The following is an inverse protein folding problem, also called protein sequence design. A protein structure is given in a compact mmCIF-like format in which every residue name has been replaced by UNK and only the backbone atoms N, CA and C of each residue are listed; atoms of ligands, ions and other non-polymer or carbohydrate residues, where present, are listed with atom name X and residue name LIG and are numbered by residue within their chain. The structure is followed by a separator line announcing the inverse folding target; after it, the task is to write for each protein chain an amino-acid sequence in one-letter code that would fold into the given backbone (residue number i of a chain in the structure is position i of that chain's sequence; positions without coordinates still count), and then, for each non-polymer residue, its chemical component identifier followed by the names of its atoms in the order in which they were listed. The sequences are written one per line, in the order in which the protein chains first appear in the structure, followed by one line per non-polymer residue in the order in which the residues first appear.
data_IF_017736119795
#
_entry.id   IF_017736119795
#
_cell.length_a   1.000
_cell.length_b   1.000
_cell.length_c   1.000
_cell.angle_alpha   90.00
_cell.angle_beta   90.00
_cell.angle_gamma   90.00
#
_symmetry.space_group_name_H-M   'P 1'
#
loop_
_entity.id
_entity.type
_entity.pdbx_description
1 polymer ?
#
# COMPACT_ATOMS: atom_id res chain seq x y z
N UNK A 1 -0.28 0.87 32.93
CA UNK A 1 -0.31 -0.62 32.57
C UNK A 1 -0.94 -1.00 31.37
N UNK A 2 -2.14 -0.61 30.55
CA UNK A 2 -2.64 -1.39 29.26
C UNK A 2 -1.75 -0.87 27.94
N UNK A 3 -1.19 0.36 28.11
CA UNK A 3 -0.24 0.78 26.89
C UNK A 3 0.69 -0.14 26.54
N UNK A 4 1.48 -0.68 27.85
CA UNK A 4 2.57 -1.08 26.97
C UNK A 4 2.37 -2.83 27.24
N UNK A 5 1.35 -3.59 27.65
CA UNK A 5 1.11 -4.76 27.14
C UNK A 5 1.13 -4.46 25.81
N UNK A 6 -0.44 -4.27 25.10
CA UNK A 6 -0.68 -3.86 23.96
C UNK A 6 0.48 -3.75 22.83
N UNK A 7 1.27 -3.01 23.33
CA UNK A 7 2.52 -2.39 22.36
C UNK A 7 3.52 -3.87 22.06
N UNK A 8 3.42 -4.39 23.80
CA UNK A 8 4.34 -6.25 23.08
C UNK A 8 3.84 -6.94 22.72
N UNK A 9 2.63 -7.38 22.50
CA UNK A 9 1.70 -7.99 22.00
C UNK A 9 1.87 -7.95 21.11
N UNK A 10 1.67 -6.30 19.92
CA UNK A 10 2.04 -6.01 18.81
C UNK A 10 3.38 -6.31 18.03
N UNK A 11 4.15 -6.08 18.66
CA UNK A 11 5.41 -6.70 18.29
C UNK A 11 5.94 -7.96 18.24
N UNK A 12 5.06 -9.06 18.96
CA UNK A 12 5.37 -10.52 19.44
C UNK A 12 4.08 -10.82 18.02
N UNK A 13 3.12 -10.30 17.97
CA UNK A 13 2.27 -10.43 16.44
C UNK A 13 2.92 -9.85 15.19
N UNK A 14 4.09 -9.07 15.12
CA UNK A 14 4.59 -8.87 14.30
C UNK A 14 5.31 -9.49 13.73
N UNK A 15 6.21 -10.16 14.63
CA UNK A 15 7.54 -10.95 14.33
C UNK A 15 6.97 -12.80 13.67
N UNK A 16 5.63 -13.27 14.76
CA UNK A 16 5.31 -14.15 13.98
C UNK A 16 4.43 -14.27 12.73
N UNK A 17 3.64 -13.02 12.41
CA UNK A 17 3.20 -12.60 10.79
C UNK A 17 4.63 -12.99 10.17
N UNK A 18 5.87 -12.24 10.16
CA UNK A 18 6.93 -12.32 9.90
C UNK A 18 7.95 -13.87 9.53
N UNK A 19 7.24 -14.53 10.87
CA UNK A 19 7.86 -16.01 10.69
C UNK A 19 7.12 -17.09 10.20
N UNK A 20 5.40 -16.48 10.20
CA UNK A 20 4.77 -16.87 9.35
C UNK A 20 4.55 -17.24 7.75
N UNK A 21 4.60 -15.76 7.47
CA UNK A 21 5.04 -16.05 5.89
C UNK A 21 6.11 -16.88 5.09
N UNK A 22 7.69 -17.34 5.95
CA UNK A 22 8.28 -18.22 5.48
C UNK A 22 7.53 -19.65 4.90
N UNK A 23 7.33 -20.12 5.66
CA UNK A 23 6.33 -22.01 5.51
C UNK A 23 5.44 -21.40 4.53
N UNK A 24 4.26 -20.20 4.25
CA UNK A 24 3.15 -20.31 3.42
C UNK A 24 3.15 -21.56 2.55
N UNK A 25 4.26 -21.58 1.05
CA UNK A 25 4.56 -22.47 0.15
C UNK A 25 4.52 -23.94 0.61
N UNK A 26 4.51 -24.28 1.64
CA UNK A 26 4.36 -25.51 2.91
C UNK A 26 3.67 -26.20 2.95
N UNK A 27 2.64 -25.21 3.30
CA UNK A 27 1.04 -25.18 3.70
C UNK A 27 -0.14 -26.27 3.00
N UNK A 28 -1.11 -26.91 3.39
CA UNK A 28 -2.37 -27.18 2.57
C UNK A 28 -3.06 -25.97 2.46
N UNK A 29 -4.14 -26.13 1.25
CA UNK A 29 -5.27 -24.93 1.10
C UNK A 29 -6.09 -24.87 2.45
N UNK A 30 -6.59 -25.96 3.27
CA UNK A 30 -7.27 -25.66 4.23
C UNK A 30 -6.56 -25.07 4.89
N UNK A 31 -5.00 -25.14 5.51
CA UNK A 31 -4.22 -24.82 6.85
C UNK A 31 -4.46 -23.24 6.39
N UNK A 32 -4.11 -23.05 5.56
CA UNK A 32 -4.00 -21.60 4.12
C UNK A 32 -5.39 -20.83 4.70
N UNK A 33 -6.62 -21.29 4.47
CA UNK A 33 -7.66 -20.78 4.07
C UNK A 33 -8.10 -20.64 5.70
N UNK A 34 -7.46 -21.42 6.89
CA UNK A 34 -7.93 -21.20 8.17
C UNK A 34 -7.15 -20.04 9.29
N UNK A 35 -5.71 -19.83 8.15
CA UNK A 35 -4.68 -18.75 8.60
C UNK A 35 -5.40 -17.57 7.48
N UNK A 36 -6.10 -17.69 6.75
CA UNK A 36 -6.50 -16.27 6.11
C UNK A 36 -7.90 -15.53 7.11
N UNK A 37 -8.41 -16.44 8.57
CA UNK A 37 -9.66 -16.41 8.70
C UNK A 37 -9.21 -15.72 10.00
N UNK A 38 -7.80 -15.81 10.52
CA UNK A 38 -7.49 -15.46 11.82
C UNK A 38 -6.74 -13.92 11.36
N UNK A 39 -5.87 -14.24 10.48
CA UNK A 39 -5.39 -12.93 10.06
C UNK A 39 -6.32 -11.38 10.12
N UNK A 40 -6.21 -10.52 10.72
CA UNK A 40 -6.92 -9.33 10.94
C UNK A 40 -5.74 -8.18 10.54
N UNK A 41 -6.51 -7.12 10.25
CA UNK A 41 -6.03 -5.47 9.32
C UNK A 41 -6.03 -5.25 10.30
N UNK A 42 -5.34 -5.00 11.71
CA UNK A 42 -5.30 -4.10 12.82
C UNK A 42 -4.11 -4.18 13.57
N UNK A 43 -3.98 -3.27 13.78
CA UNK A 43 -2.17 -3.06 14.51
C UNK A 43 -1.19 -2.15 14.19
N UNK A 44 -0.53 -1.83 14.41
CA UNK A 44 0.52 -1.06 14.23
C UNK A 44 1.16 -1.53 12.65
N UNK A 45 1.73 -0.61 12.00
CA UNK A 45 2.52 -0.81 10.97
C UNK A 45 2.90 -1.75 10.14
N UNK A 46 4.22 -2.03 11.05
CA UNK A 46 4.38 -3.30 11.07
C UNK A 46 3.95 -4.90 10.53
N UNK A 47 2.65 -4.53 11.23
CA UNK A 47 1.78 -5.86 11.51
C UNK A 47 0.67 -5.39 10.29
N UNK A 48 0.12 -4.98 9.68
CA UNK A 48 -0.28 -4.61 8.79
C UNK A 48 0.17 -4.55 7.30
N UNK A 49 1.52 -4.32 7.18
CA UNK A 49 2.76 -4.66 6.07
C UNK A 49 2.72 -6.37 6.11
N UNK A 50 3.04 -7.36 7.40
CA UNK A 50 3.09 -8.55 7.01
C UNK A 50 1.68 -9.37 6.81
N UNK A 51 0.09 -8.43 7.50
CA UNK A 51 -0.77 -8.54 6.61
C UNK A 51 -1.31 -8.45 5.16
N UNK A 52 -0.92 -7.67 5.18
CA UNK A 52 -1.04 -7.24 3.66
C UNK A 52 0.00 -8.49 2.74
N UNK A 53 1.10 -8.59 2.52
CA UNK A 53 2.11 -9.45 2.47
C UNK A 53 1.60 -10.76 1.97
N UNK A 54 1.24 -11.22 3.50
CA UNK A 54 0.61 -12.60 3.08
C UNK A 54 -0.51 -12.82 2.54
N UNK A 55 -1.68 -11.78 2.35
CA UNK A 55 -2.67 -11.89 1.82
C UNK A 55 -2.24 -11.63 -0.08
N UNK A 56 -1.56 -11.12 -0.31
CA UNK A 56 -0.89 -10.96 -1.55
C UNK A 56 -0.48 -12.22 -1.86
N UNK A 57 0.43 -12.82 -1.15
CA UNK A 57 0.80 -14.51 -1.46
C UNK A 57 -0.01 -15.14 -1.54
N UNK A 58 -1.02 -15.43 -0.91
CA UNK A 58 -2.63 -16.56 -0.47
C UNK A 58 -3.02 -15.72 -2.26
N UNK A 59 -3.23 -14.73 -2.45
CA UNK A 59 -4.64 -14.71 -3.61
C UNK A 59 -3.42 -14.98 -4.92
N UNK A 60 -2.28 -14.90 -5.25
CA UNK A 60 -1.50 -15.34 -6.13
C UNK A 60 -1.83 -16.53 -5.85
N UNK A 61 -1.85 -17.74 -5.10
CA UNK A 61 -1.45 -19.07 -4.85
C UNK A 61 -3.10 -19.35 -5.32
N UNK A 62 -3.97 -18.78 -5.11
CA UNK A 62 -5.68 -19.15 -5.31
C UNK A 62 -5.47 -19.05 -6.72
N UNK A 63 -5.01 -18.17 -7.00
CA UNK A 63 -5.21 -17.55 -8.80
C UNK A 63 -4.79 -18.63 -9.50
N UNK A 64 -3.10 -18.39 -9.45
CA UNK A 64 -1.74 -19.12 -10.54
C UNK A 64 -1.86 -20.83 -9.80
N UNK A 65 -1.55 -21.55 -8.95
CA UNK A 65 -1.31 -22.47 -8.44
C UNK A 65 -2.01 -23.79 -8.34
N UNK A 66 -3.45 -22.85 -8.25
CA UNK A 66 -5.07 -24.06 -7.75
C UNK A 66 -5.12 -24.21 -8.65
N UNK A 67 -4.67 -25.57 -9.21
CA UNK A 67 -5.05 -26.70 -10.48
C UNK A 67 -6.42 -26.97 -10.52
N UNK A 68 -7.04 -26.70 -11.87
CA UNK A 68 -8.14 -26.49 -12.16
C UNK A 68 -9.18 -28.17 -11.52
N UNK A 69 -8.29 -28.77 -11.32
CA UNK A 69 -8.80 -30.97 -10.75
C UNK A 69 -8.74 -30.19 -9.42
N UNK A 70 -8.48 -29.37 -8.53
CA UNK A 70 -7.94 -29.21 -6.99
C UNK A 70 -9.25 -27.76 -7.15
N UNK A 71 -9.37 -26.95 -7.98
CA UNK A 71 -10.76 -26.34 -7.74
C UNK A 71 -11.85 -26.78 -8.14
N UNK A 72 -11.91 -27.92 -8.64
CA UNK A 72 -13.12 -28.82 -8.73
C UNK A 72 -13.89 -29.90 -7.69
N UNK A 73 -12.88 -30.33 -7.04
CA UNK A 73 -12.78 -31.01 -5.77
C UNK A 73 -12.92 -30.58 -4.58
N UNK A 74 -12.64 -29.00 -4.20
CA UNK A 74 -13.22 -28.20 -3.30
C UNK A 74 -14.02 -26.89 -3.91
N UNK A 75 -14.61 -27.20 -4.83
CA UNK A 75 -15.01 -25.89 -5.20
C UNK A 75 -15.50 -25.08 -4.19
N UNK A 76 -16.47 -25.61 -3.12
CA UNK A 76 -17.57 -24.49 -2.32
C UNK A 76 -16.54 -23.84 -1.42
N UNK A 77 -15.26 -24.78 -1.11
CA UNK A 77 -14.12 -23.78 -0.04
C UNK A 77 -13.89 -23.03 -0.71
N UNK A 78 -12.84 -23.55 -2.20
CA UNK A 78 -11.82 -23.00 -2.59
C UNK A 78 -13.23 -21.42 -3.06
N UNK A 79 -14.45 -21.33 -3.63
CA UNK A 79 -14.85 -20.10 -3.47
C UNK A 79 -14.96 -18.82 -2.40
N UNK A 80 -15.39 -19.91 -1.60
CA UNK A 80 -15.58 -18.94 0.04
C UNK A 80 -14.05 -18.22 -0.06
N UNK A 81 -12.66 -19.15 -0.08
CA UNK A 81 -11.25 -18.68 0.14
C UNK A 81 -10.83 -17.71 -0.25
N UNK A 82 -11.26 -17.74 -2.09
CA UNK A 82 -11.03 -16.72 -2.94
C UNK A 82 -12.04 -15.21 -2.42
N UNK A 83 -13.17 -15.48 -2.21
CA UNK A 83 -13.89 -13.98 -1.67
C UNK A 83 -13.10 -13.91 -0.16
N UNK A 84 -12.89 -14.31 0.71
CA UNK A 84 -12.36 -13.78 1.06
C UNK A 84 -11.44 -13.06 1.66
N UNK A 85 -10.09 -13.53 0.73
CA UNK A 85 -9.37 -13.20 0.78
C UNK A 85 -9.02 -11.92 0.31
N UNK A 86 -9.73 -11.71 -1.37
CA UNK A 86 -10.10 -10.67 -1.93
C UNK A 86 -10.89 -9.64 -1.69
N UNK A 87 -12.26 -9.74 -0.38
CA UNK A 87 -12.63 -9.03 0.29
C UNK A 87 -11.40 -8.49 1.59
N UNK A 88 -10.68 -8.49 2.04
CA UNK A 88 -9.89 -8.28 2.92
C UNK A 88 -8.59 -7.47 1.95
N UNK A 89 -8.03 -7.63 0.65
CA UNK A 89 -7.25 -6.90 -0.36
C UNK A 89 -8.08 -5.65 -0.25
N UNK A 90 -9.24 -5.93 -0.58
CA UNK A 90 -10.05 -4.60 -0.68
C UNK A 90 -10.19 -3.68 -0.12
N UNK A 91 -10.14 -4.15 1.53
CA UNK A 91 -10.43 -3.80 2.87
C UNK A 91 -8.98 -2.77 3.24
N UNK A 92 -8.49 -3.48 2.46
CA UNK A 92 -6.57 -2.87 2.58
C UNK A 92 -6.47 -1.72 1.36
N UNK A 93 -7.29 -1.49 0.83
CA UNK A 93 -7.41 -0.24 -0.37
C UNK A 93 -7.65 1.27 0.30
N UNK A 94 -8.38 0.74 0.91
CA UNK A 94 -9.57 1.57 2.11
C UNK A 94 -8.75 2.08 3.45
N UNK A 95 -7.56 1.67 3.60
CA UNK A 95 -6.60 1.60 4.86
C UNK A 95 -6.47 3.00 4.87
N UNK A 96 -6.07 3.43 6.56
CA UNK A 96 -5.43 4.57 6.75
C UNK A 96 -4.14 5.09 6.53
N UNK A 97 -3.63 3.45 6.87
CA UNK A 97 -2.09 3.94 6.37
C UNK A 97 -1.93 3.80 4.92
N UNK A 98 -1.10 5.05 4.48
CA UNK A 98 -0.51 5.51 3.36
C UNK A 98 -0.27 4.34 2.72
N UNK A 99 0.96 3.68 3.24
CA UNK A 99 2.11 2.87 2.57
C UNK A 99 0.92 1.52 2.14
N UNK A 100 0.02 1.01 3.38
CA UNK A 100 -0.84 -0.06 2.60
C UNK A 100 -1.57 0.40 1.60
N UNK A 101 -2.16 1.64 1.71
CA UNK A 101 -2.61 1.91 0.66
C UNK A 101 -2.46 1.56 -0.99
N UNK A 102 -1.17 2.69 -1.03
CA UNK A 102 -0.18 2.44 -2.42
C UNK A 102 0.27 0.75 -2.77
N UNK A 103 0.46 0.06 -1.73
CA UNK A 103 0.60 -0.90 -1.73
C UNK A 103 0.31 -2.48 -2.55
N UNK A 104 -1.60 -1.84 -1.71
CA UNK A 104 -2.64 -2.58 -2.09
C UNK A 104 -2.89 -2.24 -3.82
N UNK A 105 -2.56 -1.16 -4.01
CA UNK A 105 -3.34 -0.50 -5.06
C UNK A 105 -1.81 -0.91 -6.18
N UNK A 106 -0.88 -1.25 -5.62
CA UNK A 106 -0.01 -1.46 -6.67
C UNK A 106 -0.06 -2.96 -7.01
N UNK A 107 -0.98 -3.74 -6.44
CA UNK A 107 -0.70 -5.09 -6.66
C UNK A 107 -1.99 -5.82 -7.30
N UNK A 108 -3.10 -4.59 -7.46
CA UNK A 108 -4.03 -5.09 -7.86
C UNK A 108 -4.06 -4.38 -9.11
N UNK A 109 -2.82 -3.38 -9.62
CA UNK A 109 -2.59 -2.79 -11.03
C UNK A 109 -1.60 -3.59 -12.23
N UNK A 110 -1.28 -4.83 -11.09
CA UNK A 110 -0.39 -5.42 -11.94
C UNK A 110 -1.19 -6.24 -13.46
N UNK A 111 -0.67 -6.22 -14.35
CA UNK A 111 -1.10 -6.29 -15.41
C UNK A 111 -1.82 -8.04 -15.63
N UNK A 112 -0.80 -8.57 -14.61
CA UNK A 112 -1.61 -10.03 -14.45
C UNK A 112 -3.01 -10.31 -14.14
N UNK A 113 -3.18 -9.09 -13.23
CA UNK A 113 -4.66 -9.31 -12.36
C UNK A 113 -5.53 -8.56 -13.15
N UNK A 114 -5.28 -7.05 -13.49
CA UNK A 114 -5.96 -6.14 -13.88
C UNK A 114 -5.65 -5.76 -15.44
N UNK A 115 -6.33 -5.50 -16.51
CA UNK A 115 -6.10 -5.38 -17.77
C UNK A 115 -5.52 -4.05 -18.03
N UNK A 116 -4.59 -3.89 -19.11
CA UNK A 116 -4.05 -2.71 -19.46
C UNK A 116 -5.22 -2.14 -20.40
N UNK A 117 -6.11 -2.67 -21.05
CA UNK A 117 -7.09 -2.16 -21.81
C UNK A 117 -8.37 -1.49 -21.30
N UNK A 118 -8.40 -0.30 -21.32
CA UNK A 118 -9.28 0.51 -20.59
C UNK A 118 -11.09 0.04 -20.20
N UNK A 119 -11.35 -0.56 -21.27
CA UNK A 119 -12.67 -1.33 -21.18
C UNK A 119 -12.70 -2.45 -20.29
N UNK A 120 -11.62 -3.24 -20.72
CA UNK A 120 -12.04 -4.48 -20.21
C UNK A 120 -11.44 -4.20 -18.32
N UNK A 121 -10.11 -3.05 -18.27
CA UNK A 121 -10.46 -2.58 -16.62
C UNK A 121 -11.96 -1.86 -16.44
N UNK A 122 -12.56 -1.34 -16.76
CA UNK A 122 -13.51 -0.82 -16.70
C UNK A 122 -14.40 -2.29 -15.66
N UNK A 123 -14.98 -2.96 -16.91
CA UNK A 123 -15.51 -4.25 -16.61
C UNK A 123 -14.69 -5.31 -15.26
N UNK A 124 -13.67 -5.10 -14.76
CA UNK A 124 -13.04 -5.76 -13.92
C UNK A 124 -12.94 -5.19 -13.15
N UNK A 125 -13.10 -3.49 -12.99
CA UNK A 125 -13.23 -3.04 -11.52
C UNK A 125 -14.56 -3.30 -10.88
N UNK A 126 -16.09 -3.64 -11.84
CA UNK A 126 -17.32 -3.79 -11.51
C UNK A 126 -17.44 -4.95 -11.15
N UNK A 127 -16.74 -5.85 -11.80
CA UNK A 127 -17.00 -7.69 -11.52
C UNK A 127 -16.70 -8.40 -10.57
N UNK A 128 -15.33 -7.56 -9.83
CA UNK A 128 -13.80 -8.14 -9.33
C UNK A 128 -13.56 -7.05 -8.00
N UNK A 129 -13.93 -5.65 -8.30
CA UNK A 129 -13.25 -4.52 -7.04
C UNK A 129 -14.05 -4.15 -6.27
N UNK A 130 -15.64 -4.53 -6.72
CA UNK A 130 -16.43 -3.52 -6.00
C UNK A 130 -17.01 -4.61 -5.07
N UNK A 131 -16.84 -4.08 -3.53
CA UNK A 131 -17.31 -4.73 -2.19
C UNK A 131 -17.96 -3.53 -1.58
N UNK A 132 -19.55 -3.80 -1.16
CA UNK A 132 -19.85 -2.95 0.37
C UNK A 132 -19.41 -2.91 1.58
N UNK A 133 -18.39 -3.46 1.62
CA UNK A 133 -17.56 -2.82 3.14
C UNK A 133 -16.38 -1.69 2.29
N UNK A 134 -16.52 -1.58 0.94
CA UNK A 134 -15.42 -0.48 0.80
C UNK A 134 -16.34 0.78 -0.03
N UNK A 135 -16.96 0.54 -0.37
CA UNK A 135 -18.28 1.30 -0.95
C UNK A 135 -17.54 2.95 -1.08
N UNK A 136 -18.11 2.94 0.46
CA UNK A 136 -17.30 4.86 0.60
C UNK A 136 -15.81 4.81 0.28
N UNK A 137 -15.09 4.07 -0.57
CA UNK A 137 -14.13 4.19 -0.94
C UNK A 137 -14.18 4.02 -2.56
N UNK A 138 -15.04 3.21 -3.19
CA UNK A 138 -15.36 2.60 -4.07
C UNK A 138 -14.88 3.86 -5.55
N UNK A 139 -15.42 4.94 -5.58
CA UNK A 139 -15.03 5.47 -6.19
C UNK A 139 -13.85 6.17 -6.70
N UNK A 140 -13.32 6.89 -5.34
CA UNK A 140 -11.98 7.18 -5.36
C UNK A 140 -11.12 6.14 -5.59
N UNK A 141 -10.75 4.65 -5.52
CA UNK A 141 -9.84 3.86 -6.03
C UNK A 141 -10.17 3.57 -7.51
N UNK A 142 -11.14 2.95 -7.64
CA UNK A 142 -11.37 2.73 -9.14
C UNK A 142 -10.82 3.92 -10.29
N UNK A 143 -11.83 5.08 -10.02
CA UNK A 143 -11.36 6.28 -11.06
C UNK A 143 -9.63 6.43 -11.08
N UNK A 144 -8.88 6.19 -9.91
CA UNK A 144 -7.59 6.16 -9.69
C UNK A 144 -7.10 4.92 -10.61
N UNK A 145 -7.89 3.90 -10.80
CA UNK A 145 -7.12 2.94 -11.27
C UNK A 145 -7.22 3.00 -12.93
N UNK A 146 -8.74 3.71 -13.25
CA UNK A 146 -8.81 3.92 -14.70
C UNK A 146 -7.58 4.76 -14.98
N UNK A 147 -7.59 6.03 -14.22
CA UNK A 147 -6.60 7.01 -14.44
C UNK A 147 -5.30 6.92 -15.14
N UNK A 148 -5.06 5.96 -14.10
CA UNK A 148 -3.36 5.61 -13.94
C UNK A 148 -2.85 4.88 -15.33
N UNK A 149 -4.10 4.45 -16.21
CA UNK A 149 -3.96 3.69 -17.51
C UNK A 149 -3.28 5.30 -18.43
N UNK A 150 -3.95 6.51 -18.38
CA UNK A 150 -3.41 7.45 -18.89
C UNK A 150 -1.59 7.37 -18.93
N UNK A 151 -1.25 7.26 -17.66
CA UNK A 151 -0.03 7.62 -17.57
C UNK A 151 0.97 6.37 -18.54
N UNK A 152 0.72 5.21 -19.51
CA UNK A 152 1.06 4.29 -19.91
C UNK A 152 0.95 5.37 -21.96
N UNK A 153 0.11 5.98 -21.78
CA UNK A 153 0.10 6.72 -23.05
C UNK A 153 1.55 7.63 -23.74
N UNK A 154 1.85 7.38 -24.61
CA UNK A 154 3.29 8.19 -25.01
C UNK A 154 2.86 9.92 -24.73
N UNK A 155 1.88 10.02 -25.14
CA UNK A 155 1.44 11.40 -24.60
C UNK A 155 1.67 11.81 -23.86
N UNK A 156 1.48 11.05 -22.29
CA UNK A 156 1.40 11.64 -20.94
C UNK A 156 2.04 12.97 -20.97
N UNK A 157 3.39 12.69 -21.15
CA UNK A 157 4.05 14.12 -20.96
C UNK A 157 4.12 15.39 -21.96
N UNK A 158 3.09 15.04 -22.96
CA UNK A 158 3.39 16.13 -23.89
C UNK A 158 2.00 17.17 -23.25
N UNK A 159 2.31 18.69 -23.81
CA UNK A 159 1.34 19.70 -23.94
C UNK A 159 0.30 19.40 -24.47
N UNK A 160 -0.67 19.68 -24.01
CA UNK A 160 -2.05 19.57 -25.19
C UNK A 160 -2.57 20.95 -25.71
N UNK A 161 -1.37 21.62 -25.42
CA UNK A 161 -1.32 22.98 -26.59
C UNK A 161 0.10 22.89 -27.08
N UNK A 162 0.18 23.31 -28.09
CA UNK A 162 1.60 23.85 -28.80
C UNK A 162 2.24 25.21 -28.23
N UNK A 163 1.33 25.80 -28.17
CA UNK A 163 1.24 27.32 -27.96
C UNK A 163 0.83 28.16 -26.74
N UNK A 164 1.43 28.46 -25.70
CA UNK A 164 1.57 29.01 -24.56
C UNK A 164 0.27 30.68 -25.26
N UNK A 165 -0.32 31.29 -24.50
CA UNK A 165 -1.53 31.53 -24.62
C UNK A 165 -0.84 33.83 -24.66
N UNK A 166 0.58 33.38 -23.48
CA UNK A 166 1.28 34.44 -23.83
C UNK A 166 2.66 34.44 -24.00
N UNK A 167 4.00 34.83 -24.08
CA UNK A 167 5.36 35.07 -24.27
C UNK A 167 5.80 34.93 -22.89
N UNK A 168 5.11 35.09 -21.72
CA UNK A 168 5.39 35.43 -20.28
C UNK A 168 6.44 33.87 -19.93
N UNK A 169 7.21 34.34 -18.90
CA UNK A 169 7.76 32.74 -18.17
C UNK A 169 6.73 32.22 -17.20
N UNK A 170 6.46 31.38 -16.97
CA UNK A 170 5.36 30.66 -15.57
C UNK A 170 6.82 30.26 -14.15
N UNK A 171 6.49 30.89 -13.28
CA UNK A 171 7.06 30.03 -12.30
C UNK A 171 6.26 29.23 -11.22
N UNK A 172 6.78 28.14 -11.47
CA UNK A 172 6.46 26.72 -11.18
C UNK A 172 5.94 27.12 -9.08
N UNK A 173 4.55 27.38 -9.21
CA UNK A 173 4.18 27.19 -7.82
C UNK A 173 4.12 25.89 -7.05
N UNK A 174 5.19 25.53 -6.20
CA UNK A 174 4.98 24.72 -5.27
C UNK A 174 3.71 24.84 -4.52
N UNK A 175 2.91 24.06 -4.53
CA UNK A 175 1.68 23.64 -3.70
C UNK A 175 3.01 23.27 -2.11
N UNK A 176 3.03 24.12 -1.07
CA UNK A 176 3.09 23.79 -0.16
C UNK A 176 2.11 23.18 0.97
N UNK A 177 2.47 22.05 0.61
CA UNK A 177 1.12 21.22 1.54
C UNK A 177 1.50 21.98 3.00
N UNK A 178 0.90 21.80 3.91
CA UNK A 178 1.07 22.26 4.88
C UNK A 178 1.77 21.24 5.54
N UNK A 179 2.54 21.10 6.85
CA UNK A 179 3.73 20.75 7.32
C UNK A 179 3.25 18.74 7.89
N UNK A 180 1.61 18.77 7.84
CA UNK A 180 1.19 17.05 7.93
C UNK A 180 0.82 16.62 6.53
N UNK A 181 0.95 17.41 5.11
CA UNK A 181 1.02 16.29 4.19
C UNK A 181 2.83 16.49 3.71
N UNK A 182 3.52 16.67 3.98
CA UNK A 182 5.42 16.88 3.80
C UNK A 182 5.65 15.45 4.16
N UNK A 183 5.23 14.59 4.54
CA UNK A 183 5.63 13.13 5.52
C UNK A 183 4.54 12.36 4.17
N UNK A 184 3.60 12.54 3.71
CA UNK A 184 3.10 11.87 2.17
C UNK A 184 3.71 12.12 1.59
N UNK A 185 4.38 11.09 0.43
CA UNK A 185 5.17 10.78 -0.64
C UNK A 185 4.10 10.88 -1.75
N UNK A 186 4.15 11.61 -2.49
CA UNK A 186 3.13 11.84 -3.32
C UNK A 186 3.53 10.98 -4.33
N UNK A 187 2.23 10.44 -4.76
CA UNK A 187 2.19 8.63 -5.29
C UNK A 187 2.72 9.16 -6.82
N UNK A 188 3.72 8.54 -7.31
CA UNK A 188 4.39 8.38 -8.49
C UNK A 188 3.44 6.50 -9.05
N UNK A 189 3.13 6.87 -9.91
CA UNK A 189 2.32 5.74 -10.63
C UNK A 189 3.70 4.55 -10.44
N UNK A 190 3.09 3.24 -10.54
CA UNK A 190 4.04 2.06 -10.27
C UNK A 190 5.05 1.91 -11.43
N UNK A 191 4.61 2.76 -13.10
CA UNK A 191 5.13 2.48 -14.03
C UNK A 191 6.07 3.39 -14.37
N UNK A 192 5.65 4.63 -13.52
CA UNK A 192 6.92 5.91 -13.70
C UNK A 192 8.29 5.41 -13.17
N UNK A 193 7.91 4.28 -12.58
CA UNK A 193 9.40 4.04 -11.40
C UNK A 193 10.51 3.00 -12.78
N UNK A 194 10.00 2.37 -13.94
CA UNK A 194 10.41 1.41 -14.13
C UNK A 194 11.58 2.07 -15.31
N UNK A 195 11.46 3.30 -15.89
CA UNK A 195 11.69 4.09 -16.95
C UNK A 195 12.94 4.49 -16.62
N UNK A 196 13.35 4.54 -15.34
CA UNK A 196 15.10 4.91 -14.39
C UNK A 196 15.35 3.43 -13.79
N UNK A 197 16.40 3.45 -14.72
CA UNK A 197 17.27 2.42 -14.70
C UNK A 197 18.14 2.73 -13.35
N UNK A 198 18.10 3.60 -12.64
CA UNK A 198 18.97 3.95 -11.70
C UNK A 198 18.41 3.98 -10.07
N UNK A 199 17.48 4.24 -10.37
CA UNK A 199 16.29 3.68 -8.47
C UNK A 199 16.60 2.84 -8.07
N UNK A 200 17.42 1.99 -7.64
CA UNK A 200 17.30 1.00 -6.22
C UNK A 200 16.88 1.83 -4.96
N UNK A 201 15.43 1.64 -4.99
CA UNK A 201 14.79 1.98 -3.81
C UNK A 201 15.09 1.04 -2.55
N UNK A 202 15.98 1.75 -2.17
CA UNK A 202 16.51 0.89 -0.61
C UNK A 202 15.34 1.24 0.43
N UNK A 203 14.37 1.28 0.27
CA UNK A 203 13.48 1.37 1.44
C UNK A 203 13.73 0.29 2.80
N UNK A 204 14.06 -0.74 2.04
CA UNK A 204 14.59 -2.14 3.35
C UNK A 204 16.01 -1.69 3.80
N UNK A 205 16.56 -0.33 3.38
CA UNK A 205 18.07 0.50 4.49
C UNK A 205 17.67 1.57 5.44
N UNK A 206 16.50 1.52 5.12
CA UNK A 206 16.31 2.31 6.72
C UNK A 206 15.60 2.30 7.45
N UNK A 207 15.34 0.61 7.58
CA UNK A 207 14.53 0.11 9.08
C UNK A 207 15.40 0.07 9.53
N UNK A 208 16.67 -0.50 8.99
CA UNK A 208 17.72 -1.39 9.63
C UNK A 208 18.83 -0.79 10.21
N UNK A 209 18.90 1.13 10.74
CA UNK A 209 19.89 1.73 11.37
C UNK A 209 19.60 1.69 12.60
N UNK A 210 19.70 0.85 13.05
CA UNK A 210 20.02 0.40 14.60
C UNK A 210 21.64 1.34 14.77
N UNK A 211 21.91 2.27 14.72
CA UNK A 211 22.74 2.89 14.95
C UNK A 211 23.04 3.56 16.67
N UNK A 212 23.55 2.19 17.32
CA UNK A 212 24.48 2.03 18.26
C UNK A 212 24.93 3.75 18.32
N UNK A 213 24.83 4.34 19.65
CA UNK A 213 25.37 5.28 20.50
C UNK A 213 24.77 5.61 21.40
N UNK A 214 24.60 5.73 22.71
CA UNK A 214 24.36 6.36 23.60
C UNK A 214 23.81 7.50 23.75
N UNK A 215 22.78 7.47 25.22
CA UNK A 215 22.78 6.91 26.53
C UNK A 215 21.28 7.75 26.69
N UNK A 216 21.07 6.83 27.94
CA UNK A 216 19.83 7.50 28.81
C UNK A 216 20.10 8.65 29.53
N UNK A 217 19.23 10.00 28.96
CA UNK A 217 19.15 10.79 30.33
C UNK A 217 17.75 11.24 30.43
N UNK A 218 17.16 10.63 32.08
CA UNK A 218 16.03 11.77 32.50
C UNK A 218 15.50 13.50 32.00
N UNK A 219 14.76 13.28 32.14
CA UNK A 219 14.00 14.94 32.24
C UNK A 219 14.95 16.01 33.02
N UNK A 220 15.13 17.20 32.83
CA UNK A 220 14.76 17.92 33.75
C UNK A 220 14.52 19.49 33.09
N UNK A 221 12.99 19.66 33.66
CA UNK A 221 12.51 20.99 33.34
C UNK A 221 13.35 22.12 34.26
N UNK A 222 14.12 23.34 33.36
CA UNK A 222 13.59 24.43 33.73
C UNK A 222 13.75 25.61 33.05
N UNK A 223 13.48 26.53 32.55
CA UNK A 223 13.52 27.85 32.94
C UNK A 223 14.50 29.14 32.47
N UNK A 224 14.01 29.98 31.37
CA UNK A 224 14.98 31.22 30.92
C UNK A 224 15.38 31.14 29.27
N UNK A 225 15.58 32.18 29.15
CA UNK A 225 14.61 33.76 28.85
C UNK A 225 15.14 34.03 27.69
N UNK A 226 14.26 35.47 27.14
CA UNK A 226 14.23 36.28 26.29
C UNK A 226 15.96 36.81 25.58
N UNK A 227 15.32 37.13 24.02
CA UNK A 227 15.99 38.13 23.96
C UNK A 227 15.54 38.29 22.07
N UNK A 228 14.95 39.37 22.33
CA UNK A 228 14.55 40.05 20.76
C UNK A 228 15.85 40.28 20.04
N UNK A 229 15.28 40.32 18.26
CA UNK A 229 15.97 40.83 17.13
C UNK A 229 15.52 40.79 16.02
N UNK A 230 14.30 41.21 15.74
CA UNK A 230 14.26 42.70 14.54
C UNK A 230 15.06 41.82 13.03
N UNK A 231 15.23 42.05 12.06
CA UNK A 231 14.24 42.65 10.58
C UNK A 231 14.23 42.35 10.01
N UNK A 232 13.13 42.50 9.12
CA UNK A 232 12.69 41.96 7.63
C UNK A 232 13.58 42.60 6.56
N UNK A 233 13.68 42.26 5.60
CA UNK A 233 13.57 43.03 4.29
C UNK A 233 12.85 42.06 3.09
#
# INVERSE_FOLDING_TARGET
MKKQRNFIDFRIRGIALHLLHKPLAKLTHEQLYEIAKILYVDGPNECQIWTLEIYKWIYDYITNYLTKEIKTSIRPLSEMFYHHVGEQLLELLSSKNEYIRVNSRNFWCDSKRLSTSSHHRLMALFDQLYSIKTENGYLNYSTNFLLECTTHNPYYNHFIFENSLDKYSFLQFPLTSTQEISNRQQFIPTQMLDNNNNTNYNWLKQTNTLDSINTFTLLALSTQTKKNNIIYC
#
